data_IF_818908163330
#
_entry.id   IF_818908163330
#
_cell.length_a   1.000
_cell.length_b   1.000
_cell.length_c   1.000
_cell.angle_alpha   90.00
_cell.angle_beta   90.00
_cell.angle_gamma   90.00
#
_symmetry.space_group_name_H-M   'P 1'
#
loop_
_entity.id
_entity.type
_entity.pdbx_description
1 polymer ?
#
# COMPACT_ATOMS: atom_id res chain seq x y z
N UNK A 1 -19.21 -17.54 2.34
CA UNK A 1 -19.26 -15.77 2.54
C UNK A 1 -18.85 -15.16 1.38
N UNK A 2 -20.34 -14.49 0.60
CA UNK A 2 -19.44 -13.85 -0.56
C UNK A 2 -19.65 -12.32 0.37
N UNK A 3 -18.46 -11.37 0.79
CA UNK A 3 -18.37 -10.48 1.10
C UNK A 3 -18.36 -9.58 -0.03
N UNK A 4 -19.09 -9.16 -0.60
CA UNK A 4 -19.26 -7.57 -1.65
C UNK A 4 -18.74 -6.93 -1.04
N UNK A 5 -16.88 -6.96 -0.91
CA UNK A 5 -16.53 -6.12 -0.25
C UNK A 5 -16.56 -4.28 -0.86
N UNK A 6 -17.01 -3.89 -0.41
CA UNK A 6 -17.23 -2.06 -0.29
C UNK A 6 -16.73 -1.54 -0.96
N UNK A 7 -16.82 -0.81 -1.98
CA UNK A 7 -15.85 0.22 -2.55
C UNK A 7 -15.31 1.04 -2.29
N UNK A 8 -15.59 1.70 -0.50
CA UNK A 8 -14.87 1.95 0.34
C UNK A 8 -14.08 1.69 1.29
N UNK A 9 -14.02 0.21 1.09
CA UNK A 9 -13.34 -0.61 2.02
C UNK A 9 -12.45 -0.87 1.22
N UNK A 10 -12.47 -0.66 -0.11
CA UNK A 10 -10.76 -0.80 -1.44
C UNK A 10 -10.48 0.58 -1.17
N UNK A 11 -11.04 1.77 -1.20
CA UNK A 11 -10.51 2.77 -1.15
C UNK A 11 -9.98 3.00 0.36
N UNK A 12 -10.62 2.56 1.60
CA UNK A 12 -9.93 3.25 3.32
C UNK A 12 -9.06 1.76 3.01
N UNK A 13 -8.70 0.78 2.17
CA UNK A 13 -7.26 0.15 2.57
C UNK A 13 -6.15 0.87 1.62
N UNK A 14 -6.52 1.89 0.72
CA UNK A 14 -5.77 2.18 -0.27
C UNK A 14 -5.23 3.48 0.40
N UNK A 15 -6.11 4.15 0.95
CA UNK A 15 -5.69 5.44 1.71
C UNK A 15 -4.42 4.87 2.70
N UNK A 16 -5.10 3.90 3.58
CA UNK A 16 -4.63 3.65 5.05
C UNK A 16 -3.24 2.83 4.38
N UNK A 17 -3.05 2.23 3.29
CA UNK A 17 -1.40 1.53 2.85
C UNK A 17 -1.12 2.41 2.03
N UNK A 18 -1.04 3.57 1.75
CA UNK A 18 -0.06 4.96 1.37
C UNK A 18 -0.26 6.05 2.47
N UNK A 19 -1.09 6.42 3.16
CA UNK A 19 -0.40 7.37 4.11
C UNK A 19 -0.19 6.29 5.15
N UNK A 20 -0.05 5.48 5.98
CA UNK A 20 0.39 4.87 6.78
C UNK A 20 1.82 4.83 6.52
N UNK A 21 2.68 4.15 4.96
CA UNK A 21 3.74 4.35 5.33
C UNK A 21 4.53 5.98 5.60
N UNK A 22 3.74 6.82 4.73
CA UNK A 22 4.02 8.65 4.47
C UNK A 22 3.93 8.80 5.88
N UNK A 23 2.79 8.63 7.02
CA UNK A 23 2.77 9.09 8.26
C UNK A 23 3.88 8.56 9.08
N UNK A 24 4.14 7.55 8.81
CA UNK A 24 5.26 6.79 9.10
C UNK A 24 7.09 7.36 9.26
N UNK A 25 7.03 7.41 7.86
CA UNK A 25 8.67 8.18 7.55
C UNK A 25 8.24 9.94 7.93
N UNK A 26 7.61 10.19 8.17
CA UNK A 26 7.30 11.65 8.66
C UNK A 26 8.05 11.42 10.17
N UNK A 27 6.91 10.78 10.97
CA UNK A 27 7.54 11.11 12.46
C UNK A 27 8.92 9.90 12.54
N UNK A 28 9.33 9.30 11.41
CA UNK A 28 10.80 8.51 11.92
C UNK A 28 11.66 9.72 11.75
N UNK A 29 11.41 10.40 10.92
CA UNK A 29 12.39 11.46 10.25
C UNK A 29 12.47 12.49 11.47
N UNK A 30 11.46 12.60 11.82
CA UNK A 30 11.23 14.18 12.78
C UNK A 30 11.69 13.63 14.16
N UNK A 31 12.22 12.14 14.64
CA UNK A 31 12.55 11.81 15.93
C UNK A 31 13.95 11.10 15.84
N UNK A 32 14.70 11.45 14.65
CA UNK A 32 16.13 11.51 14.14
C UNK A 32 16.92 10.28 13.41
N UNK A 33 15.76 9.03 13.09
CA UNK A 33 15.93 8.11 12.62
C UNK A 33 16.06 8.24 10.80
N UNK A 34 16.30 8.73 10.11
CA UNK A 34 15.89 8.96 8.61
C UNK A 34 15.93 7.41 7.54
N UNK A 35 17.03 6.64 8.03
CA UNK A 35 17.53 5.44 7.47
C UNK A 35 16.03 4.71 7.66
N UNK A 36 15.96 4.60 9.49
CA UNK A 36 14.99 3.51 9.07
C UNK A 36 13.32 4.23 9.06
N UNK A 37 13.20 5.47 8.90
CA UNK A 37 11.83 6.10 8.15
C UNK A 37 11.62 5.57 6.64
N UNK A 38 12.82 5.68 5.83
CA UNK A 38 13.53 5.42 4.67
C UNK A 38 13.09 3.81 5.00
N UNK A 39 13.61 2.83 5.01
CA UNK A 39 13.24 1.42 5.13
C UNK A 39 11.60 0.92 5.12
N UNK A 40 11.41 1.73 6.61
CA UNK A 40 9.83 1.62 6.57
C UNK A 40 8.41 2.45 5.50
N UNK A 41 8.99 3.23 4.75
CA UNK A 41 8.46 4.16 3.57
C UNK A 41 8.98 2.90 2.31
N UNK A 42 10.00 2.65 2.35
CA UNK A 42 10.12 1.47 1.18
C UNK A 42 9.55 0.07 1.55
N UNK A 43 9.35 -0.21 2.42
CA UNK A 43 9.05 -1.92 3.02
C UNK A 43 7.56 -1.70 2.69
N UNK A 44 6.66 -0.53 3.10
CA UNK A 44 4.99 -0.02 3.04
C UNK A 44 5.03 0.03 1.36
N UNK A 45 5.76 0.18 0.76
CA UNK A 45 5.45 0.43 -0.58
C UNK A 45 5.36 -0.47 -1.36
N UNK A 46 6.68 -1.48 -0.83
CA UNK A 46 6.77 -2.85 -1.59
C UNK A 46 5.70 -3.94 -1.45
N UNK A 47 5.30 -3.55 -0.36
CA UNK A 47 4.02 -4.39 0.57
C UNK A 47 2.61 -4.18 -0.28
N UNK A 48 2.41 -3.04 -0.33
CA UNK A 48 1.24 -2.65 -1.03
C UNK A 48 1.24 -3.20 -2.52
N UNK A 49 2.58 -3.15 -3.33
CA UNK A 49 2.55 -3.10 -4.55
C UNK A 49 2.95 -4.55 -4.62
N UNK A 50 2.84 -5.55 -3.93
CA UNK A 50 2.71 -6.80 -3.89
C UNK A 50 1.43 -7.51 -3.63
N UNK A 51 0.29 -6.75 -2.77
CA UNK A 51 -0.77 -7.12 -2.42
C UNK A 51 -1.79 -6.72 -3.67
N UNK A 52 -1.56 -5.29 -4.53
CA UNK A 52 -1.84 -5.16 -5.79
C UNK A 52 -1.61 -6.06 -6.61
N UNK A 53 -0.05 -6.51 -6.92
CA UNK A 53 0.01 -7.00 -8.12
C UNK A 53 -0.89 -8.44 -7.86
N UNK A 54 -0.62 -9.23 -6.71
CA UNK A 54 -0.96 -10.83 -5.96
C UNK A 54 -2.94 -10.70 -6.46
N UNK A 55 -3.43 -9.79 -5.57
CA UNK A 55 -4.66 -9.65 -5.52
C UNK A 55 -5.64 -8.81 -7.04
N UNK A 56 -4.90 -7.97 -7.82
CA UNK A 56 -5.92 -7.46 -8.84
C UNK A 56 -4.88 -7.42 -9.86
N UNK A 57 -3.35 -7.11 -10.18
CA UNK A 57 -2.97 -7.39 -11.33
C UNK A 57 -2.63 -8.22 -12.13
N UNK A 58 -2.32 -9.14 -11.42
CA UNK A 58 -1.85 -10.37 -12.09
C UNK A 58 -3.20 -10.79 -12.93
N UNK A 59 -4.58 -10.79 -12.39
CA UNK A 59 -5.45 -11.44 -12.98
C UNK A 59 -6.29 -10.49 -13.77
N UNK A 60 -5.55 -8.97 -14.09
CA UNK A 60 -6.57 -8.30 -15.00
C UNK A 60 -5.64 -8.86 -16.40
N UNK A 61 -6.59 -9.65 -17.14
CA UNK A 61 -6.01 -9.94 -18.35
C UNK A 61 -5.95 -8.56 -19.46
N UNK A 62 -4.35 -8.41 -19.59
CA UNK A 62 -4.40 -6.89 -20.10
C UNK A 62 -4.30 -7.56 -21.97
N UNK A 63 -5.63 -8.20 -22.52
CA UNK A 63 -5.62 -8.43 -23.73
C UNK A 63 -5.63 -7.34 -24.60
N UNK A 64 -4.29 -7.50 -25.83
CA UNK A 64 -4.13 -6.55 -26.86
C UNK A 64 -5.29 -6.56 -27.66
N UNK A 65 -6.02 -5.20 -28.09
CA UNK A 65 -6.61 -5.07 -29.07
C UNK A 65 -6.32 -3.55 -30.11
#
# INVERSE_FOLDING_TARGET
MSERYSRWTLATLAVVGILGPGMAHYYLNRAGYPLVADVVFVAGYLGVAFLLWHGWLRHVDIGAN
#
